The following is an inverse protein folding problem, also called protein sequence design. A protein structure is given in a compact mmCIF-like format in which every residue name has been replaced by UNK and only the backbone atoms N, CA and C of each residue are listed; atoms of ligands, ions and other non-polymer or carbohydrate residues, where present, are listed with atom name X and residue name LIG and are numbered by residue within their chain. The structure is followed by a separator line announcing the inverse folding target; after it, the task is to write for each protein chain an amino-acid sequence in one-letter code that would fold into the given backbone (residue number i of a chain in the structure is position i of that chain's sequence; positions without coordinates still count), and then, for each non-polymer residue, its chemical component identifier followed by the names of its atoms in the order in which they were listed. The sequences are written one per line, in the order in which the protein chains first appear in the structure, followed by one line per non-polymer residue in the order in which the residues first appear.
data_IF_231051648814
#
_entry.id   IF_231051648814
#
_cell.length_a   1.000
_cell.length_b   1.000
_cell.length_c   1.000
_cell.angle_alpha   90.00
_cell.angle_beta   90.00
_cell.angle_gamma   90.00
#
_symmetry.space_group_name_H-M   'P 1'
#
loop_
_entity.id
_entity.type
_entity.pdbx_description
1 polymer ?
#
# COMPACT_ATOMS: atom_id res chain seq x y z
N UNK A 1 -27.80 53.44 48.18
CA UNK A 1 -27.17 52.11 47.96
C UNK A 1 -28.36 51.19 47.20
N UNK A 2 -27.73 50.32 46.39
CA UNK A 2 -28.18 49.64 45.96
C UNK A 2 -27.48 48.78 45.28
N UNK A 3 -26.67 47.90 45.17
CA UNK A 3 -25.61 46.89 45.10
C UNK A 3 -26.37 45.97 43.89
N UNK A 4 -25.54 45.36 42.55
CA UNK A 4 -25.53 44.25 42.17
C UNK A 4 -26.26 44.48 40.68
N UNK A 5 -25.57 43.81 39.45
CA UNK A 5 -24.89 42.79 39.53
C UNK A 5 -23.84 42.90 38.59
N UNK A 6 -22.35 42.48 38.13
CA UNK A 6 -21.81 42.56 36.93
C UNK A 6 -22.06 40.83 36.44
N UNK A 7 -22.88 40.85 35.25
CA UNK A 7 -22.54 39.06 35.14
C UNK A 7 -21.63 38.80 34.03
N UNK A 8 -20.49 38.13 34.37
CA UNK A 8 -19.36 37.94 33.70
C UNK A 8 -19.87 36.23 33.22
N UNK A 9 -20.35 36.90 31.64
CA UNK A 9 -20.13 35.50 30.52
C UNK A 9 -19.10 35.24 30.51
N UNK A 10 -18.18 34.11 31.20
CA UNK A 10 -17.63 32.90 30.86
C UNK A 10 -17.52 32.46 29.80
N UNK A 11 -17.36 32.71 28.09
CA UNK A 11 -17.59 31.63 26.88
C UNK A 11 -15.96 30.67 26.89
N UNK A 12 -16.53 29.36 27.47
CA UNK A 12 -15.37 28.59 27.28
C UNK A 12 -15.43 27.92 26.31
N UNK A 13 -14.46 28.37 25.01
CA UNK A 13 -14.26 28.05 23.52
C UNK A 13 -13.38 26.50 23.87
N UNK A 14 -14.09 25.33 24.03
CA UNK A 14 -13.70 23.87 24.06
C UNK A 14 -13.34 23.87 22.26
N UNK A 15 -11.81 24.34 22.19
CA UNK A 15 -11.14 23.95 20.92
C UNK A 15 -10.70 22.65 21.62
N UNK A 16 -11.87 21.38 20.61
CA UNK A 16 -11.06 20.39 20.54
C UNK A 16 -10.21 20.09 19.43
N UNK A 17 -9.31 20.07 19.31
CA UNK A 17 -8.32 19.78 18.48
C UNK A 17 -8.26 18.36 18.21
N UNK A 18 -9.20 18.32 16.68
CA UNK A 18 -8.99 17.02 16.19
C UNK A 18 -7.66 16.80 15.86
N UNK A 19 -6.78 15.77 16.47
CA UNK A 19 -5.60 15.11 16.37
C UNK A 19 -6.03 13.99 15.01
N UNK A 20 -5.28 15.08 13.89
CA UNK A 20 -5.29 14.44 12.29
C UNK A 20 -4.77 12.18 13.02
N UNK A 21 -5.55 11.33 13.29
CA UNK A 21 -5.12 10.78 12.36
C UNK A 21 -3.73 10.36 11.66
N UNK A 22 -2.71 9.99 11.79
CA UNK A 22 -1.71 10.37 11.39
C UNK A 22 -1.56 8.90 10.09
N UNK A 23 -1.16 9.10 8.76
CA UNK A 23 -0.94 8.42 7.76
C UNK A 23 0.17 6.91 8.51
N UNK A 24 -0.16 5.70 8.24
CA UNK A 24 0.43 4.67 8.54
C UNK A 24 1.17 4.10 7.22
N UNK A 25 2.36 4.10 7.64
CA UNK A 25 3.70 3.13 6.67
C UNK A 25 3.40 1.83 6.77
N UNK A 26 2.83 1.73 5.76
CA UNK A 26 2.86 -0.03 5.62
C UNK A 26 3.90 -0.69 4.94
N UNK A 27 4.89 0.22 4.04
CA UNK A 27 6.38 -0.08 3.77
C UNK A 27 6.49 1.23 2.86
N UNK A 28 8.02 1.38 3.54
CA UNK A 28 8.77 2.49 3.08
C UNK A 28 10.41 1.87 2.57
N UNK A 29 10.39 1.86 1.30
CA UNK A 29 12.02 1.66 0.41
C UNK A 29 13.08 2.27 0.10
N UNK A 30 12.52 3.77 1.35
CA UNK A 30 13.80 4.50 1.37
C UNK A 30 14.95 4.80 1.54
N UNK A 31 14.78 3.25 2.97
CA UNK A 31 16.23 2.76 3.94
C UNK A 31 16.14 1.04 3.96
N UNK A 32 14.87 0.21 3.43
CA UNK A 32 14.72 -0.98 3.43
C UNK A 32 14.50 -1.54 2.54
N UNK A 33 15.45 -2.63 1.96
CA UNK A 33 15.71 -3.31 1.05
C UNK A 33 14.42 -4.58 1.28
N UNK A 34 13.98 -5.08 1.97
CA UNK A 34 13.35 -6.51 2.40
C UNK A 34 12.22 -6.90 1.32
N UNK A 35 12.23 -6.60 0.07
CA UNK A 35 11.72 -7.48 -0.76
C UNK A 35 11.31 -8.61 -1.11
N UNK A 36 11.00 -9.32 -0.55
CA UNK A 36 10.83 -11.08 -0.56
C UNK A 36 10.49 -11.18 -1.72
N UNK A 37 11.16 -12.11 -2.84
CA UNK A 37 10.84 -12.38 -3.89
C UNK A 37 10.03 -14.57 -3.65
N UNK A 38 10.59 -14.63 -2.63
CA UNK A 38 9.89 -16.02 -1.64
C UNK A 38 8.61 -16.46 -2.03
N UNK A 39 8.03 -15.53 -1.86
CA UNK A 39 6.44 -15.88 -2.17
C UNK A 39 6.16 -15.52 -3.56
N UNK A 40 7.35 -16.43 -4.60
CA UNK A 40 6.78 -17.51 -5.84
C UNK A 40 6.49 -16.79 -6.68
N UNK A 41 6.34 -15.48 -7.24
CA UNK A 41 5.55 -14.95 -8.47
C UNK A 41 6.03 -14.15 -9.55
N UNK A 42 7.80 -14.31 -9.29
CA UNK A 42 7.77 -13.54 -10.64
C UNK A 42 8.93 -14.59 -11.82
N UNK A 43 8.12 -14.87 -12.33
CA UNK A 43 8.37 -16.44 -13.18
C UNK A 43 9.27 -15.72 -14.19
N UNK A 44 9.55 -17.05 -14.45
CA UNK A 44 10.88 -18.13 -15.23
C UNK A 44 11.90 -17.28 -16.38
N UNK A 45 10.92 -16.18 -16.57
CA UNK A 45 11.13 -15.53 -18.38
C UNK A 45 12.39 -14.66 -17.95
N UNK A 46 12.24 -13.60 -17.29
CA UNK A 46 12.99 -12.50 -16.98
C UNK A 46 13.44 -13.11 -15.30
N UNK A 47 14.86 -13.79 -14.35
CA UNK A 47 14.94 -13.63 -13.73
C UNK A 47 14.25 -12.41 -12.69
N UNK A 48 13.79 -12.52 -11.68
CA UNK A 48 13.28 -11.67 -10.77
C UNK A 48 14.81 -10.68 -10.59
N UNK A 49 14.32 -9.24 -10.84
CA UNK A 49 15.66 -8.16 -10.57
C UNK A 49 15.22 -7.07 -9.03
N UNK A 50 16.31 -6.71 -8.30
CA UNK A 50 15.97 -6.20 -7.52
C UNK A 50 17.09 -5.13 -7.25
N UNK A 51 17.02 -4.09 -7.49
CA UNK A 51 18.26 -2.90 -6.78
C UNK A 51 18.31 -3.13 -5.75
N UNK A 52 19.84 -2.67 -5.23
CA UNK A 52 19.66 -2.13 -3.60
C UNK A 52 18.80 -0.99 -3.39
N UNK A 53 18.72 -0.50 -2.29
CA UNK A 53 17.76 0.74 -1.83
C UNK A 53 18.02 1.27 -2.03
N UNK A 54 17.44 2.94 -2.43
CA UNK A 54 18.18 3.94 -2.23
C UNK A 54 16.85 4.83 -2.00
N UNK A 55 17.32 6.03 -1.29
CA UNK A 55 16.78 6.95 -0.80
C UNK A 55 15.32 7.28 -1.71
N UNK A 56 15.24 6.97 -3.06
CA UNK A 56 14.73 7.18 -4.18
C UNK A 56 13.80 5.89 -4.23
N UNK A 57 13.76 4.88 -2.99
CA UNK A 57 13.00 3.09 -3.57
C UNK A 57 14.11 2.39 -3.80
N UNK A 58 13.15 1.61 -4.24
CA UNK A 58 13.62 0.06 -4.75
C UNK A 58 13.18 -0.16 -6.62
N UNK A 59 14.00 -0.38 -7.10
CA UNK A 59 13.90 -1.57 -8.97
C UNK A 59 13.29 -2.43 -8.39
N UNK A 60 12.14 -2.78 -8.63
CA UNK A 60 11.62 -4.02 -9.20
C UNK A 60 11.12 -4.33 -10.73
N UNK A 61 11.55 -5.73 -11.03
CA UNK A 61 11.81 -5.50 -12.44
C UNK A 61 11.41 -7.18 -12.74
N UNK A 62 10.95 -7.87 -13.62
CA UNK A 62 10.46 -8.96 -14.03
C UNK A 62 9.28 -9.81 -14.87
N UNK A 63 9.02 -11.14 -15.03
CA UNK A 63 7.95 -11.36 -15.25
C UNK A 63 6.86 -11.72 -14.16
N UNK A 64 6.21 -10.44 -14.06
CA UNK A 64 5.16 -11.07 -12.62
C UNK A 64 4.06 -11.80 -13.24
N UNK A 65 3.96 -13.19 -12.52
CA UNK A 65 2.88 -14.50 -12.54
C UNK A 65 1.52 -13.93 -11.96
N UNK A 66 0.46 -14.44 -12.24
CA UNK A 66 -0.91 -14.47 -11.59
C UNK A 66 -0.78 -15.28 -10.21
N UNK A 67 0.27 -15.91 -9.81
CA UNK A 67 0.21 -16.59 -8.36
C UNK A 67 0.87 -16.76 -7.96
N UNK A 68 1.02 -15.27 -7.50
CA UNK A 68 1.97 -15.04 -6.46
C UNK A 68 2.07 -13.12 -6.32
N UNK A 69 3.07 -12.78 -5.27
CA UNK A 69 3.80 -11.50 -5.48
C UNK A 69 5.26 -11.29 -4.79
N UNK A 70 5.84 -10.61 -5.04
CA UNK A 70 7.24 -10.21 -3.87
C UNK A 70 6.43 -9.04 -3.05
N UNK A 71 7.46 -9.33 -1.90
CA UNK A 71 6.66 -8.60 -0.82
C UNK A 71 7.40 -8.53 0.67
N UNK A 72 6.73 -8.04 1.78
CA UNK A 72 7.26 -8.11 3.05
C UNK A 72 6.35 -8.49 4.32
N UNK A 73 6.83 -8.97 5.10
CA UNK A 73 6.60 -8.95 6.55
C UNK A 73 6.15 -7.70 7.26
N UNK A 74 4.99 -7.45 7.58
CA UNK A 74 4.60 -6.65 8.11
C UNK A 74 3.84 -7.15 9.67
N UNK A 75 3.37 -6.09 10.58
CA UNK A 75 2.52 -6.39 11.56
C UNK A 75 1.72 -4.89 11.94
N UNK A 76 0.23 -4.82 11.52
CA UNK A 76 0.16 -3.22 11.46
C UNK A 76 -1.25 -3.02 11.62
N UNK A 77 -2.31 -2.82 12.50
CA UNK A 77 -3.90 -2.19 12.43
C UNK A 77 -3.93 -0.96 11.47
N UNK A 78 -4.42 -1.47 9.99
CA UNK A 78 -5.13 -0.65 9.32
C UNK A 78 -6.65 -0.83 9.06
N UNK A 79 -6.94 -1.37 10.62
CA UNK A 79 -9.04 -1.14 10.88
C UNK A 79 -9.28 0.54 10.73
N UNK A 80 -8.55 1.56 10.85
CA UNK A 80 -8.96 2.82 10.72
C UNK A 80 -8.68 3.81 9.91
N UNK A 81 -8.10 3.01 8.88
CA UNK A 81 -7.64 3.63 7.69
C UNK A 81 -8.66 3.13 6.20
N UNK A 82 -8.53 4.35 5.89
CA UNK A 82 -9.19 4.39 4.50
C UNK A 82 -9.04 4.00 3.21
N UNK A 83 -7.61 4.53 3.37
CA UNK A 83 -7.07 4.20 1.57
C UNK A 83 -5.62 3.31 1.86
N UNK A 84 -5.63 2.59 1.01
CA UNK A 84 -3.90 2.58 0.27
C UNK A 84 -3.76 3.15 -0.48
N UNK A 85 -2.01 3.53 -0.48
CA UNK A 85 -1.48 4.80 -1.16
C UNK A 85 -0.64 3.98 -1.75
N UNK A 86 -0.13 3.84 -2.98
CA UNK A 86 1.34 3.72 -3.75
C UNK A 86 2.14 4.83 -4.18
N UNK A 87 3.41 4.84 -3.53
CA UNK A 87 3.84 5.82 -4.54
C UNK A 87 5.09 5.37 -5.13
N UNK A 88 5.45 5.43 -6.72
CA UNK A 88 5.65 4.57 -7.27
C UNK A 88 6.30 5.55 -8.74
N UNK A 89 6.85 4.86 -9.84
CA UNK A 89 7.33 4.98 -11.16
C UNK A 89 7.36 4.22 -12.06
N UNK A 90 7.20 4.08 -13.19
CA UNK A 90 7.26 3.51 -14.03
C UNK A 90 8.70 3.30 -14.97
N UNK A 91 9.02 1.79 -15.19
CA UNK A 91 10.47 1.99 -15.64
C UNK A 91 10.06 1.75 -16.93
N UNK A 92 11.21 1.55 -18.36
CA UNK A 92 10.87 1.31 -19.38
C UNK A 92 11.04 -0.41 -19.32
N UNK A 93 10.04 -0.85 -20.37
CA UNK A 93 9.85 -2.54 -20.70
C UNK A 93 9.29 -2.72 -19.94
N UNK A 94 8.01 -2.49 -19.34
CA UNK A 94 6.59 -2.95 -18.86
C UNK A 94 5.63 -3.24 -20.11
N UNK A 95 5.13 -4.60 -19.94
CA UNK A 95 4.06 -5.38 -21.06
C UNK A 95 3.11 -5.87 -19.93
N UNK A 96 3.28 -5.65 -19.04
CA UNK A 96 2.04 -5.22 -18.20
C UNK A 96 1.16 -3.98 -17.93
N UNK A 97 0.11 -3.74 -18.04
CA UNK A 97 -1.08 -2.99 -17.42
C UNK A 97 -1.34 -2.77 -16.33
N UNK A 98 -1.33 -3.69 -15.90
CA UNK A 98 -1.71 -3.69 -13.87
C UNK A 98 -0.61 -4.12 -13.10
N UNK A 99 -0.77 -3.72 -11.51
CA UNK A 99 -0.34 -4.71 -10.61
C UNK A 99 -0.87 -4.76 -9.41
N UNK A 100 -1.04 -5.65 -8.54
CA UNK A 100 -1.49 -5.38 -7.43
C UNK A 100 -1.07 -5.01 -6.02
N UNK A 101 -1.84 -4.77 -5.05
CA UNK A 101 -1.36 -4.86 -3.33
C UNK A 101 -1.84 -5.41 -3.27
N UNK A 102 -0.98 -6.79 -2.44
CA UNK A 102 -2.09 -7.62 -1.47
C UNK A 102 -1.46 -7.63 -0.09
N UNK A 103 -2.78 -7.23 0.80
CA UNK A 103 -2.69 -7.81 2.38
C UNK A 103 -3.30 -8.87 2.84
N UNK A 104 -2.19 -9.43 3.11
CA UNK A 104 -2.37 -10.76 3.79
C UNK A 104 -2.90 -10.70 5.10
N UNK A 105 -3.73 -11.45 5.99
CA UNK A 105 -3.96 -11.09 7.57
C UNK A 105 -3.67 -11.96 8.54
N UNK A 106 -3.54 -12.66 9.69
CA UNK A 106 -3.03 -13.46 10.46
C UNK A 106 -4.05 -14.61 10.73
N UNK A 107 -5.59 -14.02 10.19
CA UNK A 107 -6.21 -15.27 10.11
C UNK A 107 -6.38 -16.02 8.75
N UNK A 108 -5.10 -15.78 7.83
CA UNK A 108 -5.31 -16.10 6.42
C UNK A 108 -5.96 -15.78 5.44
N UNK A 109 -6.94 -14.78 5.24
CA UNK A 109 -7.26 -14.20 4.45
C UNK A 109 -6.70 -13.42 3.70
N UNK A 110 -6.66 -12.69 2.80
CA UNK A 110 -6.24 -11.58 2.06
C UNK A 110 -7.04 -10.50 1.17
N UNK A 111 -7.19 -9.30 0.85
CA UNK A 111 -7.51 -8.22 -0.11
C UNK A 111 -6.76 -7.48 -0.88
N UNK A 112 -6.69 -7.83 -2.40
CA UNK A 112 -5.87 -7.21 -3.37
C UNK A 112 -6.49 -5.78 -3.88
N UNK A 113 -5.87 -4.99 -4.19
CA UNK A 113 -6.14 -3.63 -4.72
C UNK A 113 -5.16 -3.41 -6.10
N UNK A 114 -5.96 -3.12 -6.88
CA UNK A 114 -5.46 -3.39 -8.23
C UNK A 114 -5.18 -1.80 -8.84
N UNK A 115 -4.00 -2.03 -9.30
CA UNK A 115 -3.17 0.15 -9.61
C UNK A 115 -2.73 -0.90 -11.72
N UNK A 116 -3.69 0.55 -12.10
CA UNK A 116 -3.07 0.56 -13.84
C UNK A 116 -1.75 1.44 -13.87
N UNK A 117 -0.76 0.52 -14.34
CA UNK A 117 0.46 1.17 -14.76
C UNK A 117 0.71 2.05 -15.36
N UNK A 118 -0.65 2.80 -16.28
CA UNK A 118 -0.55 3.96 -16.96
C UNK A 118 -0.63 5.21 -16.62
N UNK A 119 -0.92 4.96 -15.30
CA UNK A 119 -1.72 6.12 -13.93
C UNK A 119 -0.19 6.39 -13.51
N UNK A 120 0.76 5.48 -13.26
CA UNK A 120 2.14 6.09 -13.31
C UNK A 120 3.25 6.89 -14.14
N UNK A 121 3.60 7.81 -13.90
CA UNK A 121 4.10 8.93 -14.50
C UNK A 121 5.90 8.43 -14.93
N UNK A 122 6.95 8.24 -16.26
CA UNK A 122 7.91 8.73 -15.90
C UNK A 122 8.12 9.81 -16.36
N UNK A 123 9.13 10.61 -15.61
CA UNK A 123 10.49 9.86 -14.78
C UNK A 123 10.25 10.34 -13.30
N UNK A 124 8.75 10.82 -12.63
CA UNK A 124 8.58 11.15 -11.66
C UNK A 124 7.84 10.33 -10.53
N UNK A 125 7.93 10.21 -9.59
CA UNK A 125 6.90 9.41 -8.58
C UNK A 125 5.60 10.30 -8.58
N UNK A 126 4.60 9.21 -8.41
CA UNK A 126 3.55 9.44 -8.81
C UNK A 126 2.75 8.58 -7.84
N UNK A 127 1.87 9.09 -6.59
CA UNK A 127 0.93 8.54 -5.85
C UNK A 127 -0.24 8.07 -6.07
N UNK A 128 -0.65 7.00 -6.17
CA UNK A 128 -2.16 6.36 -6.55
C UNK A 128 -2.98 6.04 -5.20
N UNK A 129 -4.06 6.12 -5.39
CA UNK A 129 -4.94 5.38 -3.89
C UNK A 129 -6.02 4.90 -4.33
N UNK A 130 -5.98 3.62 -3.61
CA UNK A 130 -7.48 3.14 -3.64
C UNK A 130 -7.93 2.47 -2.75
N UNK A 131 -9.38 2.69 -2.41
CA UNK A 131 -10.15 2.47 -1.26
C UNK A 131 -9.94 1.24 -0.31
N UNK A 132 -9.70 1.18 0.83
CA UNK A 132 -9.25 -0.06 2.11
C UNK A 132 -10.96 -0.67 2.13
N UNK A 133 -11.77 -0.28 1.66
CA UNK A 133 -13.33 -0.71 1.73
C UNK A 133 -13.88 -1.11 0.54
N UNK A 134 -13.19 -1.40 -0.77
CA UNK A 134 -13.76 -1.72 -2.01
C UNK A 134 -12.39 -2.54 -2.38
N UNK A 135 -11.80 -3.89 -2.02
CA UNK A 135 -10.55 -4.53 -2.88
C UNK A 135 -11.14 -5.10 -4.30
N UNK A 136 -10.14 -4.79 -4.79
CA UNK A 136 -10.54 -5.11 -6.49
C UNK A 136 -11.04 -6.70 -6.11
N UNK A 137 -10.32 -7.44 -5.45
CA UNK A 137 -10.74 -9.21 -4.81
C UNK A 137 -10.70 -9.30 -3.66
N UNK A 138 -10.96 -10.05 -3.25
CA UNK A 138 -11.22 -11.10 -1.42
C UNK A 138 -10.67 -12.40 -1.70
N UNK A 139 -10.02 -13.14 -0.76
CA UNK A 139 -9.27 -14.35 -0.55
C UNK A 139 -9.95 -14.57 1.00
N UNK A 140 -10.90 -15.54 0.92
CA UNK A 140 -10.74 -15.82 2.02
C UNK A 140 -11.26 -17.52 1.99
N UNK A 141 -10.09 -18.18 1.37
CA UNK A 141 -10.19 -19.43 1.75
C UNK A 141 -9.25 -20.12 2.69
N UNK A 142 -8.43 -19.08 2.80
CA UNK A 142 -7.46 -19.35 4.51
C UNK A 142 -8.19 -18.71 5.45
N UNK A 143 -9.28 -18.07 5.35
CA UNK A 143 -9.57 -17.44 6.81
C UNK A 143 -10.47 -16.39 6.77
N UNK A 144 -10.38 -15.40 7.59
CA UNK A 144 -11.18 -14.12 7.51
C UNK A 144 -10.20 -12.97 7.55
N UNK A 145 -10.61 -11.81 6.63
CA UNK A 145 -10.16 -10.62 6.14
C UNK A 145 -10.33 -9.91 7.72
N UNK A 146 -9.51 -9.51 7.92
CA UNK A 146 -9.49 -8.54 9.02
C UNK A 146 -7.77 -7.51 9.48
N UNK A 147 -8.43 -6.06 8.44
CA UNK A 147 -7.24 -5.29 8.52
C UNK A 147 -6.82 -4.84 9.97
N UNK A 148 -6.92 -5.26 11.32
CA UNK A 148 -6.92 -5.35 12.49
C UNK A 148 -5.31 -5.67 12.79
N UNK A 149 -5.06 -6.77 11.83
CA UNK A 149 -4.01 -7.78 11.99
C UNK A 149 -3.31 -8.31 10.49
N UNK A 150 -2.56 -7.01 10.01
CA UNK A 150 -2.10 -7.45 8.66
C UNK A 150 -0.56 -7.99 8.65
N UNK A 151 -0.82 -9.05 8.17
CA UNK A 151 0.72 -9.88 8.67
C UNK A 151 1.68 -9.53 7.43
N UNK A 152 1.35 -9.10 6.24
CA UNK A 152 2.20 -9.05 5.04
C UNK A 152 1.69 -8.40 3.90
N UNK A 153 2.43 -7.42 3.28
CA UNK A 153 2.29 -6.97 1.69
C UNK A 153 2.89 -7.14 0.94
N UNK A 154 2.19 -7.75 -0.58
CA UNK A 154 2.78 -8.06 -1.58
C UNK A 154 2.30 -7.33 -3.25
N UNK A 155 3.23 -7.13 -3.61
CA UNK A 155 3.08 -7.00 -5.07
C UNK A 155 3.30 -7.92 -5.94
N UNK A 156 1.77 -7.87 -7.04
CA UNK A 156 1.93 -8.98 -7.67
C UNK A 156 1.30 -8.41 -9.04
N UNK A 157 1.71 -9.23 -10.23
CA UNK A 157 1.29 -9.11 -11.39
C UNK A 157 -0.34 -8.88 -11.70
N UNK A 158 -0.96 -8.52 -12.98
CA UNK A 158 -2.09 -8.83 -12.98
C UNK A 158 -3.00 -10.03 -12.62
N UNK A 159 -4.16 -10.48 -12.58
CA UNK A 159 -4.86 -11.68 -12.65
C UNK A 159 -5.61 -11.81 -13.56
N UNK A 160 -5.34 -13.17 -14.62
CA UNK A 160 -6.01 -13.47 -15.42
C UNK A 160 -5.64 -13.60 -16.68
N UNK A 161 -4.17 -13.31 -16.73
CA UNK A 161 -3.57 -13.37 -18.08
C UNK A 161 -2.46 -14.24 -17.89
N UNK A 162 -1.16 -14.72 -18.85
CA UNK A 162 0.09 -15.02 -18.93
C UNK A 162 1.07 -13.85 -18.59
N UNK A 163 1.90 -13.99 -17.50
CA UNK A 163 3.20 -13.32 -17.45
C UNK A 163 3.46 -12.67 -18.11
N UNK A 164 3.39 -11.38 -17.30
CA UNK A 164 3.40 -10.04 -17.79
C UNK A 164 4.73 -9.39 -17.86
N UNK A 165 5.63 -8.31 -18.21
CA UNK A 165 6.66 -8.06 -17.64
C UNK A 165 6.41 -6.53 -16.79
N UNK A 166 6.66 -6.42 -15.51
CA UNK A 166 6.13 -5.42 -14.85
C UNK A 166 7.74 -4.88 -14.23
N UNK A 167 8.15 -3.58 -14.63
CA UNK A 167 9.31 -2.94 -13.86
C UNK A 167 8.92 -1.64 -14.27
N UNK A 168 9.14 -1.07 -11.88
CA UNK A 168 8.53 -0.02 -11.79
C UNK A 168 9.71 -0.35 -10.68
N UNK A 169 9.65 1.62 -9.98
CA UNK A 169 10.35 1.78 -8.70
C UNK A 169 9.40 2.01 -8.13
N UNK A 170 9.11 1.23 -6.85
CA UNK A 170 8.98 1.42 -5.19
C UNK A 170 9.56 2.22 -4.81
N UNK A 171 8.62 3.18 -3.68
CA UNK A 171 9.49 4.28 -2.93
C UNK A 171 8.29 3.71 -1.84
N UNK A 172 6.80 4.07 -1.85
CA UNK A 172 6.29 4.00 -0.74
C UNK A 172 5.25 3.07 -0.65
N UNK A 173 4.45 2.22 0.13
CA UNK A 173 2.79 2.16 0.25
C UNK A 173 2.59 2.53 1.71
N UNK A 174 1.60 3.25 1.78
CA UNK A 174 1.22 3.47 3.18
C UNK A 174 -0.30 3.43 3.34
N UNK A 175 -1.19 3.80 4.33
CA UNK A 175 -2.24 3.71 4.18
C UNK A 175 -2.78 4.88 5.15
N UNK A 176 -4.05 5.46 4.46
CA UNK A 176 -4.34 7.02 4.69
C UNK A 176 -5.94 7.35 5.17
N UNK A 177 -6.64 8.18 5.92
CA UNK A 177 -7.35 8.71 6.49
C UNK A 177 -8.48 9.35 5.33
#
# INVERSE_FOLDING_TARGET
MRTISHISIILAILLTAAAAQADTIVKSFENDADFDYDYSSWGNAETPSQTTPTKDGIEIGGTATNEGGAGSKVSLDLSKESYIDVTAMTLPGNTGKKFNVILFTAGGGSSGYQFDLTDFDRPSFTTMSKSLTDPTFVDRTNGAVDLSDVTSVQVQGDYGKTVDAIKMKLKEIKATH
#
